data_IF_130937578865
#
_entry.id   IF_130937578865
#
_cell.length_a   1.000
_cell.length_b   1.000
_cell.length_c   1.000
_cell.angle_alpha   90.00
_cell.angle_beta   90.00
_cell.angle_gamma   90.00
#
_symmetry.space_group_name_H-M   'P 1'
#
loop_
_entity.id
_entity.type
_entity.pdbx_description
1 polymer ?
#
# COMPACT_ATOMS: atom_id res chain seq x y z
N UNK A 1 -6.01 -9.66 8.06
CA UNK A 1 -6.78 -8.43 8.56
C UNK A 1 -8.26 -8.78 8.62
N UNK A 2 -8.75 -8.50 10.21
CA UNK A 2 -10.01 -8.52 10.31
C UNK A 2 -11.22 -7.74 9.14
N UNK A 3 -11.78 -8.10 7.94
CA UNK A 3 -11.89 -7.44 7.38
C UNK A 3 -13.73 -7.37 7.65
N UNK A 4 -13.96 -7.55 8.42
CA UNK A 4 -15.75 -7.23 8.36
C UNK A 4 -15.34 -6.36 9.48
N UNK A 5 -14.63 -6.44 10.56
CA UNK A 5 -14.38 -5.45 11.85
C UNK A 5 -13.78 -3.91 11.12
N UNK A 6 -12.59 -3.76 10.15
CA UNK A 6 -12.16 -2.72 9.47
C UNK A 6 -13.61 -2.06 8.56
N UNK A 7 -14.15 -2.64 7.66
CA UNK A 7 -15.71 -2.51 6.94
C UNK A 7 -16.58 -1.84 8.40
N UNK A 8 -16.20 -2.25 9.45
CA UNK A 8 -17.82 -1.40 10.35
C UNK A 8 -17.26 -0.62 11.14
N UNK A 9 -15.86 -0.16 11.06
CA UNK A 9 -14.72 0.48 11.93
C UNK A 9 -13.80 1.58 11.92
N UNK A 10 -13.55 1.17 10.28
CA UNK A 10 -12.16 1.64 9.86
C UNK A 10 -10.73 1.35 10.47
N UNK A 11 -11.14 0.59 11.81
CA UNK A 11 -9.92 0.09 12.40
C UNK A 11 -9.40 -1.37 11.89
N UNK A 12 -7.92 -1.43 11.53
CA UNK A 12 -6.88 -2.46 11.37
C UNK A 12 -6.92 -3.39 12.22
N UNK A 13 -7.60 -4.55 12.65
CA UNK A 13 -7.02 -5.73 13.22
C UNK A 13 -6.16 -6.67 12.47
N UNK A 14 -4.87 -6.85 13.11
CA UNK A 14 -4.20 -7.85 12.48
C UNK A 14 -4.52 -9.26 12.64
N UNK A 15 -4.45 -10.24 11.72
CA UNK A 15 -4.76 -11.49 12.27
C UNK A 15 -3.60 -12.35 11.99
N UNK A 16 -2.99 -12.29 11.62
CA UNK A 16 -1.54 -13.01 11.80
C UNK A 16 0.10 -12.02 12.23
N UNK A 17 0.63 -12.90 12.27
CA UNK A 17 1.87 -12.61 13.03
C UNK A 17 3.21 -11.72 11.76
N UNK A 18 3.57 -10.74 12.56
CA UNK A 18 4.51 -9.95 11.91
C UNK A 18 5.65 -10.49 11.28
N UNK A 19 6.09 -10.54 9.92
CA UNK A 19 6.90 -11.05 8.73
C UNK A 19 7.48 -9.87 8.75
N UNK A 20 9.58 -10.44 8.25
CA UNK A 20 10.33 -9.34 8.01
C UNK A 20 10.13 -9.94 5.81
N UNK A 21 10.36 -8.55 5.83
CA UNK A 21 10.27 -8.91 4.29
C UNK A 21 11.65 -9.57 4.01
N UNK A 22 11.39 -10.05 2.78
CA UNK A 22 12.71 -10.86 2.39
C UNK A 22 14.13 -10.26 2.22
N UNK A 23 14.72 -10.69 2.16
CA UNK A 23 15.96 -10.07 1.83
C UNK A 23 16.68 -9.20 0.45
N UNK A 24 16.12 -9.39 -0.61
CA UNK A 24 15.73 -8.38 -1.69
C UNK A 24 15.10 -7.71 -1.61
N UNK A 25 14.09 -7.44 -0.63
CA UNK A 25 12.91 -6.46 -0.32
C UNK A 25 13.23 -5.54 0.55
N UNK A 26 14.58 -5.67 1.51
CA UNK A 26 15.10 -4.76 2.12
C UNK A 26 15.46 -3.49 2.00
N UNK A 27 15.36 -3.04 0.96
CA UNK A 27 15.65 -1.37 0.27
C UNK A 27 15.08 -0.98 -0.44
N UNK A 28 15.37 -0.02 -0.82
CA UNK A 28 14.64 1.35 -1.44
C UNK A 28 13.68 0.70 -2.61
N UNK A 29 12.92 0.83 -2.72
CA UNK A 29 11.49 0.32 -3.71
C UNK A 29 10.36 1.17 -3.96
N UNK A 30 10.04 1.30 -4.98
CA UNK A 30 8.56 2.21 -5.71
C UNK A 30 7.46 0.94 -6.12
N UNK A 31 8.11 -0.03 -5.85
CA UNK A 31 6.80 -1.55 -6.34
C UNK A 31 7.25 -2.49 -5.16
N UNK A 32 6.04 -3.18 -4.35
CA UNK A 32 6.34 -3.78 -3.27
C UNK A 32 5.09 -4.88 -3.72
N UNK A 33 5.09 -6.46 -3.23
CA UNK A 33 4.40 -7.18 -3.03
C UNK A 33 2.92 -6.92 -2.45
N UNK A 34 2.12 -7.31 -2.30
CA UNK A 34 1.07 -7.22 -1.71
C UNK A 34 -0.19 -8.72 -2.13
N UNK A 35 0.22 -9.75 -1.44
CA UNK A 35 -0.31 -11.13 -1.17
C UNK A 35 -1.59 -10.97 -0.79
N UNK A 36 -2.10 -11.62 -1.39
CA UNK A 36 -3.37 -11.95 -0.61
C UNK A 36 -3.57 -12.36 0.76
N UNK A 37 -4.61 -12.01 1.40
CA UNK A 37 -4.54 -12.20 3.01
C UNK A 37 -3.49 -11.22 4.17
N UNK A 38 -2.59 -10.87 3.63
CA UNK A 38 -1.18 -9.85 4.31
C UNK A 38 -1.81 -8.43 3.84
N UNK A 39 -0.86 -7.81 4.89
CA UNK A 39 -0.72 -6.45 5.12
C UNK A 39 0.88 -6.11 4.58
N UNK A 40 0.86 -5.60 3.54
CA UNK A 40 2.27 -5.14 3.52
C UNK A 40 2.33 -3.00 4.25
N UNK A 41 3.29 -3.34 4.86
CA UNK A 41 3.68 -1.53 5.73
C UNK A 41 4.93 -1.23 5.10
N UNK A 42 4.55 -0.16 4.38
CA UNK A 42 5.70 0.27 3.81
C UNK A 42 5.62 2.08 4.27
N UNK A 43 7.46 2.70 4.54
CA UNK A 43 7.40 3.80 4.59
C UNK A 43 8.03 4.50 3.81
N UNK A 44 7.55 5.90 3.26
CA UNK A 44 8.27 6.91 2.44
C UNK A 44 8.29 8.20 2.57
N UNK A 45 9.31 8.69 1.56
CA UNK A 45 9.53 10.17 2.16
C UNK A 45 9.40 10.64 1.07
N UNK A 46 8.11 11.57 0.84
CA UNK A 46 7.43 12.22 0.05
C UNK A 46 8.38 13.53 0.15
N UNK A 47 8.96 14.29 -1.23
CA UNK A 47 9.99 15.04 -0.65
C UNK A 47 10.01 15.75 -2.18
N UNK A 48 10.31 16.72 -2.47
CA UNK A 48 11.39 18.02 -3.27
C UNK A 48 9.89 18.13 -4.91
N UNK A 49 8.69 17.87 -4.29
CA UNK A 49 7.81 18.27 -5.74
C UNK A 49 6.27 17.77 -4.54
N UNK A 50 5.37 18.77 -4.84
CA UNK A 50 4.07 18.58 -4.45
C UNK A 50 2.82 17.85 -5.89
N UNK A 51 2.08 17.67 -5.28
CA UNK A 51 1.64 17.67 -6.87
C UNK A 51 0.19 15.67 -6.55
N UNK A 52 -0.49 15.36 -7.32
CA UNK A 52 -1.45 14.68 -7.76
C UNK A 52 -0.67 13.34 -8.38
N UNK A 53 -0.60 11.84 -7.75
CA UNK A 53 0.29 11.34 -7.82
C UNK A 53 -0.45 9.96 -8.10
N UNK A 54 -0.50 9.20 -9.10
CA UNK A 54 -1.17 7.58 -9.08
C UNK A 54 -0.13 6.81 -8.40
N UNK A 55 -1.07 5.83 -7.74
CA UNK A 55 -1.08 5.01 -6.91
C UNK A 55 -1.83 3.89 -7.30
N UNK A 56 -1.39 2.95 -7.62
CA UNK A 56 -2.26 1.82 -8.29
C UNK A 56 -1.54 0.08 -7.90
N UNK A 57 -2.51 -1.00 -8.48
CA UNK A 57 -1.82 -2.43 -8.54
C UNK A 57 -1.10 -2.03 -9.86
N UNK A 58 -0.04 -3.13 -9.71
CA UNK A 58 0.72 -2.69 -11.53
C UNK A 58 0.51 -4.29 -12.43
N UNK A 59 -0.79 -4.91 -12.03
CA UNK A 59 -1.18 -6.17 -12.95
C UNK A 59 -2.37 -4.70 -13.74
N UNK A 60 -1.74 -4.82 -14.81
CA UNK A 60 -3.14 -4.06 -15.89
C UNK A 60 -4.45 -4.03 -16.14
N UNK A 61 -4.56 -5.63 -15.88
CA UNK A 61 -6.09 -5.79 -16.00
C UNK A 61 -6.82 -5.20 -14.51
N UNK A 62 -6.18 -5.21 -13.57
CA UNK A 62 -6.64 -4.55 -12.00
C UNK A 62 -6.70 -3.05 -12.13
N UNK A 63 -5.33 -2.54 -12.82
CA UNK A 63 -5.64 -0.66 -13.16
C UNK A 63 -6.44 -0.56 -13.98
N UNK A 64 -6.53 -0.79 -15.30
CA UNK A 64 -8.17 -1.24 -16.14
C UNK A 64 -9.36 -0.72 -15.49
N UNK A 65 -8.99 -1.88 -14.58
CA UNK A 65 -10.81 -1.84 -13.43
C UNK A 65 -10.49 -1.36 -12.47
N UNK A 66 -9.75 -0.11 -12.23
CA UNK A 66 -10.56 0.57 -11.24
C UNK A 66 -9.81 0.34 -9.94
N UNK A 67 -8.61 -0.30 -9.91
CA UNK A 67 -7.65 -0.06 -8.87
C UNK A 67 -6.28 0.77 -8.81
N UNK A 68 -6.74 2.03 -9.61
CA UNK A 68 -6.18 3.45 -9.59
C UNK A 68 -6.47 4.00 -8.33
N UNK A 69 -5.52 4.67 -7.48
CA UNK A 69 -6.07 5.86 -7.22
C UNK A 69 -4.89 7.14 -6.79
N UNK A 70 -5.70 8.23 -6.84
CA UNK A 70 -4.79 9.85 -6.87
C UNK A 70 -4.45 9.57 -5.38
N UNK A 71 -3.16 9.91 -5.01
CA UNK A 71 -2.42 10.28 -3.92
C UNK A 71 -2.02 11.87 -3.83
N UNK A 72 -2.61 12.70 -3.41
CA UNK A 72 -1.85 14.05 -3.13
C UNK A 72 -0.87 14.19 -2.14
N UNK A 73 0.82 14.95 -2.59
CA UNK A 73 1.55 15.25 -1.86
C UNK A 73 1.25 17.08 -2.01
N UNK A 74 1.50 17.62 -0.72
CA UNK A 74 1.35 18.98 -0.09
C UNK A 74 2.57 19.01 0.44
N UNK A 75 3.08 20.41 0.64
CA UNK A 75 3.89 21.02 1.49
C UNK A 75 3.27 21.02 2.71
N UNK A 76 3.08 20.91 3.96
CA UNK A 76 2.71 21.40 5.48
C UNK A 76 3.52 22.63 5.79
#
# INVERSE_FOLDING_TARGET
MNVDHYKATGEVVFTGPRVKPDLNERGWKDTVRANPGEITRIIARFGDYTGIYPWHCHILEHEDHEMMRPYEVRFE
#
